data_IF_036676121956
#
_entry.id   IF_036676121956
#
_cell.length_a   1.000
_cell.length_b   1.000
_cell.length_c   1.000
_cell.angle_alpha   90.00
_cell.angle_beta   90.00
_cell.angle_gamma   90.00
#
_symmetry.space_group_name_H-M   'P 1'
#
loop_
_entity.id
_entity.type
_entity.pdbx_description
1 polymer ?
#
# COMPACT_ATOMS: atom_id res chain seq x y z
N UNK A 1 18.37 -20.45 18.07
CA UNK A 1 16.59 -20.72 18.64
C UNK A 1 16.14 -20.22 17.35
N UNK A 2 15.05 -20.14 16.81
CA UNK A 2 14.54 -20.12 16.22
C UNK A 2 13.48 -18.56 16.88
N UNK A 3 13.62 -17.71 16.08
CA UNK A 3 12.81 -16.18 16.40
C UNK A 3 10.93 -16.29 16.30
N UNK A 4 10.45 -15.74 16.79
CA UNK A 4 9.09 -15.51 16.08
C UNK A 4 8.94 -14.38 15.38
N UNK A 5 8.38 -14.08 14.09
CA UNK A 5 8.01 -12.86 13.01
C UNK A 5 6.93 -12.37 14.01
N UNK A 6 6.59 -10.88 13.93
CA UNK A 6 5.45 -10.82 14.91
C UNK A 6 5.09 -9.38 14.18
N UNK A 7 5.10 -8.90 13.22
CA UNK A 7 4.64 -8.10 11.85
C UNK A 7 5.49 -7.59 10.77
N UNK A 8 4.90 -7.56 9.86
CA UNK A 8 5.34 -7.15 8.55
C UNK A 8 4.55 -6.04 8.13
N UNK A 9 5.38 -4.82 7.89
CA UNK A 9 4.67 -3.65 7.88
C UNK A 9 5.30 -2.73 6.40
N UNK A 10 5.03 -2.59 5.52
CA UNK A 10 5.08 -1.88 4.28
C UNK A 10 5.72 -0.49 4.86
N UNK A 11 6.35 0.25 4.16
CA UNK A 11 7.14 1.15 4.16
C UNK A 11 7.13 1.81 3.09
N UNK A 12 5.98 2.78 2.57
CA UNK A 12 6.48 3.24 1.41
C UNK A 12 7.35 4.40 1.50
N UNK A 13 8.27 4.80 0.72
CA UNK A 13 9.12 5.72 0.46
C UNK A 13 8.76 6.91 -0.75
N UNK A 14 8.39 7.66 0.09
CA UNK A 14 7.65 8.71 -1.06
C UNK A 14 8.64 10.29 -1.44
N UNK A 15 8.05 11.08 -2.59
CA UNK A 15 8.80 12.30 -2.33
C UNK A 15 8.19 13.33 -1.58
N UNK A 16 6.42 13.35 -1.38
CA UNK A 16 5.76 13.90 -0.31
C UNK A 16 4.66 12.96 -0.13
N UNK A 17 4.52 13.08 1.39
CA UNK A 17 3.40 11.70 1.73
C UNK A 17 1.64 12.72 1.88
N UNK A 18 1.73 14.06 2.16
CA UNK A 18 0.54 14.06 2.00
C UNK A 18 -0.34 14.19 0.75
N UNK A 19 0.06 14.09 -0.32
CA UNK A 19 -0.67 13.85 -1.43
C UNK A 19 -1.60 12.51 -1.59
N UNK A 20 -0.76 11.45 -1.33
CA UNK A 20 -0.71 9.60 -0.57
C UNK A 20 -1.57 9.66 0.07
N UNK A 21 -2.19 10.59 1.14
CA UNK A 21 -2.97 9.95 2.05
C UNK A 21 -4.72 10.32 1.51
N UNK A 22 -5.31 11.10 0.68
CA UNK A 22 -6.60 10.76 0.42
C UNK A 22 -6.57 9.57 -0.22
N UNK A 23 -5.83 9.17 -0.87
CA UNK A 23 -6.03 7.66 -1.80
C UNK A 23 -6.78 6.52 -0.48
N UNK A 24 -6.03 6.34 0.22
CA UNK A 24 -5.77 5.47 1.36
C UNK A 24 -6.97 5.84 2.47
N UNK A 25 -7.44 7.37 2.76
CA UNK A 25 -8.67 7.54 3.54
C UNK A 25 -9.79 7.20 2.97
N UNK A 26 -9.92 7.67 1.79
CA UNK A 26 -11.21 7.10 0.30
C UNK A 26 -11.30 5.47 0.34
N UNK A 27 -10.38 4.91 1.02
CA UNK A 27 -10.17 3.19 0.86
C UNK A 27 -10.91 2.77 2.63
N UNK A 28 -11.08 3.87 3.35
CA UNK A 28 -11.48 3.58 4.58
C UNK A 28 -10.12 3.81 6.12
N UNK A 29 -8.85 3.86 5.21
CA UNK A 29 -7.64 3.70 6.02
C UNK A 29 -7.70 5.61 7.03
N UNK A 30 -7.26 5.11 8.32
CA UNK A 30 -7.12 6.03 9.27
C UNK A 30 -5.52 6.16 9.45
N UNK A 31 -5.31 7.45 9.36
CA UNK A 31 -3.92 7.87 9.73
C UNK A 31 -3.98 8.05 11.56
N UNK A 32 -3.44 7.44 12.16
CA UNK A 32 -2.79 7.14 13.55
C UNK A 32 -1.71 8.10 14.19
N UNK A 33 -0.80 7.67 13.48
CA UNK A 33 0.35 9.07 14.01
C UNK A 33 1.13 9.73 12.85
N UNK A 34 1.50 10.58 13.06
CA UNK A 34 2.65 11.33 12.14
C UNK A 34 4.22 12.02 12.71
N UNK A 35 4.81 11.99 11.93
CA UNK A 35 6.10 13.02 12.85
C UNK A 35 6.60 13.98 11.57
N UNK A 36 6.36 15.37 11.64
CA UNK A 36 7.14 16.38 10.76
C UNK A 36 8.49 16.45 10.70
N UNK A 37 8.63 16.91 9.56
CA UNK A 37 10.04 16.90 8.95
C UNK A 37 10.07 17.95 7.87
N UNK A 38 10.33 19.18 8.27
CA UNK A 38 10.97 20.38 7.48
C UNK A 38 9.84 21.01 6.73
N UNK A 39 8.09 21.46 8.00
CA UNK A 39 7.32 21.63 7.52
C UNK A 39 6.33 20.96 6.75
N UNK A 40 6.71 19.73 6.67
CA UNK A 40 6.18 18.63 6.27
C UNK A 40 6.09 17.19 6.47
N UNK A 41 5.10 16.92 6.36
CA UNK A 41 4.80 15.23 6.88
C UNK A 41 6.60 14.46 6.75
N UNK A 42 7.53 13.49 7.39
CA UNK A 42 8.28 13.08 7.12
C UNK A 42 7.84 11.46 7.30
N UNK A 43 6.96 11.17 8.28
CA UNK A 43 6.89 9.89 7.96
C UNK A 43 4.71 9.88 9.02
N UNK A 44 4.09 8.99 8.72
CA UNK A 44 2.87 8.69 8.58
C UNK A 44 2.87 7.17 8.63
N UNK A 45 1.57 6.77 9.66
CA UNK A 45 1.33 5.18 10.24
C UNK A 45 -0.25 5.50 9.36
N UNK A 46 -0.72 4.35 8.98
CA UNK A 46 -1.67 4.31 8.53
C UNK A 46 -2.75 3.21 8.84
N UNK A 47 -3.88 3.10 9.11
CA UNK A 47 -4.33 1.72 9.87
C UNK A 47 -6.62 1.08 9.10
N UNK A 48 -5.81 0.12 9.06
CA UNK A 48 -7.84 -0.46 9.12
C UNK A 48 -7.41 -2.03 8.70
N UNK A 49 -8.49 -2.32 9.49
CA UNK A 49 -9.06 -3.59 10.13
C UNK A 49 -7.85 -4.57 10.61
N UNK A 50 -6.93 -4.00 11.23
CA UNK A 50 -6.09 -4.60 12.47
C UNK A 50 -4.50 -4.84 10.75
N UNK A 51 -5.01 -3.95 9.60
CA UNK A 51 -3.50 -3.72 9.03
C UNK A 51 -2.93 -2.32 8.96
N UNK A 52 -2.04 -2.27 8.78
CA UNK A 52 -0.64 -1.57 8.77
C UNK A 52 0.20 -0.79 7.69
N UNK A 53 -0.08 -0.22 7.28
CA UNK A 53 1.23 0.01 6.63
C UNK A 53 1.81 1.96 6.74
N UNK A 54 2.91 2.56 5.98
CA UNK A 54 3.63 3.29 6.76
C UNK A 54 4.01 4.32 5.37
N UNK A 55 4.55 5.31 5.65
CA UNK A 55 5.09 6.29 4.68
C UNK A 55 6.02 6.83 5.29
N UNK A 56 7.13 7.07 3.81
CA UNK A 56 7.93 8.18 5.35
C UNK A 56 9.02 9.19 3.63
N UNK A 57 8.68 9.93 3.74
CA UNK A 57 9.35 10.71 3.07
C UNK A 57 10.55 11.05 2.39
N UNK A 58 11.09 10.62 1.13
CA UNK A 58 12.12 10.93 1.01
C UNK A 58 13.56 11.63 1.76
N UNK A 59 13.08 12.85 1.96
CA UNK A 59 13.82 13.86 2.77
C UNK A 59 14.04 13.55 4.19
N UNK A 60 12.72 12.66 4.72
CA UNK A 60 12.99 11.89 6.31
C UNK A 60 13.83 11.16 6.21
N UNK A 61 13.86 9.82 4.75
CA UNK A 61 14.70 8.79 4.83
C UNK A 61 16.23 8.96 4.99
N UNK A 62 16.84 9.93 4.26
CA UNK A 62 17.88 10.67 3.79
C UNK A 62 18.60 11.35 5.33
N UNK A 63 17.75 12.04 6.16
CA UNK A 63 18.35 12.21 7.35
C UNK A 63 18.49 11.31 8.70
N UNK A 64 17.66 10.47 8.16
CA UNK A 64 17.21 8.97 9.55
C UNK A 64 17.85 8.24 9.07
N UNK A 65 18.00 7.48 7.80
CA UNK A 65 19.08 6.24 7.38
C UNK A 65 19.61 6.25 5.88
N UNK A 66 20.79 7.36 5.87
CA UNK A 66 21.23 7.30 4.41
C UNK A 66 21.20 5.85 3.73
N UNK A 67 21.47 5.37 4.23
CA UNK A 67 22.06 3.75 3.67
C UNK A 67 20.49 3.35 3.12
N UNK A 68 19.37 3.28 3.72
CA UNK A 68 18.24 3.20 3.10
C UNK A 68 17.83 3.89 1.58
N UNK A 69 18.37 5.50 1.93
CA UNK A 69 18.29 6.43 1.08
C UNK A 69 18.92 6.25 -0.38
N UNK A 70 19.69 5.28 -0.57
CA UNK A 70 20.94 5.13 -1.26
C UNK A 70 20.90 3.80 -1.84
N UNK A 71 20.03 2.91 -0.94
CA UNK A 71 19.74 1.20 -1.53
C UNK A 71 19.00 0.95 -2.50
N UNK A 72 19.16 0.47 -3.64
CA UNK A 72 18.25 -0.55 -4.97
C UNK A 72 17.09 -0.08 -4.45
N UNK A 73 15.80 0.24 -4.95
CA UNK A 73 14.23 0.13 -4.89
C UNK A 73 13.30 -0.33 -5.75
N UNK A 74 12.44 -1.13 -5.81
CA UNK A 74 11.77 -1.33 -6.80
C UNK A 74 11.14 -3.04 -6.86
N UNK A 75 10.56 -3.73 -7.85
CA UNK A 75 10.10 -4.61 -7.66
C UNK A 75 9.13 -5.07 -6.66
N UNK A 76 8.28 -4.27 -5.64
CA UNK A 76 7.57 -4.70 -4.52
C UNK A 76 6.26 -4.01 -5.48
N UNK A 77 5.08 -4.94 -5.15
CA UNK A 77 3.60 -4.48 -5.13
C UNK A 77 3.38 -4.58 -3.59
N UNK A 78 1.67 -3.74 -3.90
CA UNK A 78 1.09 -4.11 -2.47
C UNK A 78 0.24 -5.21 -3.55
N UNK A 79 -0.21 -6.96 -2.39
CA UNK A 79 -1.26 -7.20 -2.99
C UNK A 79 -2.29 -6.76 -1.40
N UNK A 80 -3.56 -6.38 -2.17
CA UNK A 80 -4.66 -6.53 -0.77
C UNK A 80 -5.62 -7.00 -1.03
N UNK A 81 -6.17 -8.17 -0.13
CA UNK A 81 -7.36 -8.94 -0.49
C UNK A 81 -8.52 -7.90 0.24
N UNK A 82 -9.44 -7.62 -0.30
CA UNK A 82 -10.59 -6.66 0.17
C UNK A 82 -11.97 -7.87 0.28
N UNK A 83 -13.05 -7.64 0.41
CA UNK A 83 -14.33 -8.30 0.34
C UNK A 83 -15.14 -7.71 -0.47
N UNK A 84 -14.96 -6.41 -0.98
CA UNK A 84 -15.77 -5.99 -2.16
C UNK A 84 -14.75 -4.96 -3.14
N UNK A 85 -14.83 -5.96 -3.99
CA UNK A 85 -13.78 -4.91 -5.09
C UNK A 85 -14.16 -4.22 -5.87
N UNK A 86 -15.86 -4.14 -6.16
CA UNK A 86 -16.67 -2.86 -6.74
C UNK A 86 -16.15 -1.59 -5.92
N UNK A 87 -16.47 -1.95 -4.82
CA UNK A 87 -16.70 -0.71 -3.79
C UNK A 87 -15.05 0.13 -3.59
N UNK A 88 -14.12 -0.64 -4.08
CA UNK A 88 -12.56 -0.67 -4.01
C UNK A 88 -12.10 0.68 -5.62
N UNK A 89 -13.11 -0.04 -6.07
CA UNK A 89 -12.93 0.38 -7.80
C UNK A 89 -13.27 1.55 -7.41
N UNK A 90 -14.76 1.63 -6.90
CA UNK A 90 -15.46 3.30 -6.82
C UNK A 90 -14.68 3.61 -6.00
N UNK A 91 -14.14 3.96 -5.14
CA UNK A 91 -13.49 4.73 -3.95
C UNK A 91 -12.08 5.39 -4.93
N UNK A 92 -11.34 4.01 -5.64
CA UNK A 92 -9.89 4.47 -6.27
C UNK A 92 -10.16 5.49 -7.41
N UNK A 93 -11.63 5.82 -8.05
CA UNK A 93 -11.98 6.09 -9.46
C UNK A 93 -10.74 7.45 -9.70
N UNK A 94 -10.05 7.34 -11.03
CA UNK A 94 -9.38 8.41 -11.01
C UNK A 94 -7.92 8.02 -10.88
N UNK A 95 -7.75 6.95 -10.12
CA UNK A 95 -6.10 6.16 -10.08
C UNK A 95 -5.68 5.68 -11.59
N UNK A 96 -4.33 5.92 -11.68
CA UNK A 96 -3.88 5.47 -12.84
C UNK A 96 -3.90 3.56 -12.99
N UNK A 97 -4.81 3.03 -13.41
CA UNK A 97 -4.71 1.59 -13.87
C UNK A 97 -3.50 1.10 -14.65
N UNK A 98 -2.93 0.44 -14.07
CA UNK A 98 -1.67 -0.23 -15.01
C UNK A 98 -1.97 -1.93 -14.73
N UNK A 99 -3.08 -2.77 -14.62
CA UNK A 99 -3.31 -3.66 -14.61
C UNK A 99 -5.15 -3.90 -14.37
N UNK A 100 -5.74 -3.82 -15.87
CA UNK A 100 -6.92 -3.93 -16.11
C UNK A 100 -7.98 -4.82 -14.93
N UNK A 101 -8.96 -5.39 -14.63
CA UNK A 101 -9.63 -6.00 -13.73
C UNK A 101 -9.95 -7.48 -14.62
N UNK A 102 -9.63 -8.77 -13.64
CA UNK A 102 -9.73 -9.79 -14.32
C UNK A 102 -10.24 -10.67 -13.75
N UNK A 103 -9.96 -11.97 -13.98
CA UNK A 103 -10.27 -13.27 -12.97
C UNK A 103 -9.14 -13.68 -13.29
N UNK A 104 -8.57 -14.36 -12.05
CA UNK A 104 -6.96 -15.17 -12.12
C UNK A 104 -7.71 -16.85 -12.03
N UNK A 105 -6.51 -17.49 -12.70
CA UNK A 105 -6.29 -18.69 -12.64
C UNK A 105 -7.01 -19.29 -10.88
N UNK A 106 -5.85 -18.82 -10.32
CA UNK A 106 -5.95 -19.11 -8.68
C UNK A 106 -7.59 -18.42 -7.88
N UNK A 107 -8.42 -18.14 -8.43
CA UNK A 107 -9.78 -17.61 -8.24
C UNK A 107 -9.64 -16.37 -7.02
N UNK A 108 -9.01 -15.13 -7.83
CA UNK A 108 -9.17 -13.43 -7.38
C UNK A 108 -9.96 -13.13 -8.93
N UNK A 109 -11.06 -12.15 -8.22
CA UNK A 109 -10.81 -10.99 -9.52
C UNK A 109 -9.85 -9.91 -9.10
N UNK A 110 -9.33 -9.33 -9.81
CA UNK A 110 -8.50 -8.14 -9.21
C UNK A 110 -8.39 -7.36 -10.13
N UNK A 111 -8.19 -6.43 -9.66
CA UNK A 111 -7.65 -4.98 -10.67
C UNK A 111 -6.05 -4.26 -9.90
N UNK A 112 -5.62 -3.44 -10.68
CA UNK A 112 -4.33 -3.21 -10.26
C UNK A 112 -4.12 -1.33 -10.53
N UNK A 113 -3.87 -0.89 -9.47
CA UNK A 113 -4.21 0.21 -9.29
C UNK A 113 -2.68 0.97 -9.11
N UNK A 114 -1.94 2.50 -9.31
CA UNK A 114 -1.37 2.91 -8.77
C UNK A 114 -1.46 3.66 -7.26
N UNK A 115 -1.10 3.71 -6.42
CA UNK A 115 -1.71 5.46 -5.26
C UNK A 115 -0.63 6.30 -6.25
N UNK A 116 -0.99 7.42 -5.14
CA UNK A 116 -0.41 8.54 -5.47
C UNK A 116 1.12 8.97 -5.35
N UNK A 117 1.62 8.10 -4.61
CA UNK A 117 3.08 8.08 -4.99
C UNK A 117 3.76 7.52 -5.80
N UNK A 118 2.81 6.16 -6.79
CA UNK A 118 3.34 5.65 -7.80
C UNK A 118 3.42 4.63 -7.67
N UNK A 119 3.22 4.05 -6.29
CA UNK A 119 3.39 2.44 -6.09
C UNK A 119 2.45 1.66 -6.68
N UNK A 120 2.89 0.24 -6.92
CA UNK A 120 1.42 -0.58 -7.76
C UNK A 120 0.99 -1.45 -6.64
N UNK A 121 -0.69 -0.87 -6.37
CA UNK A 121 -1.34 -1.83 -5.72
C UNK A 121 -2.07 -2.88 -6.65
N UNK A 122 -2.24 -3.95 -5.71
CA UNK A 122 -3.46 -5.19 -6.55
C UNK A 122 -4.35 -5.57 -5.58
N UNK A 123 -5.52 -4.96 -5.62
CA UNK A 123 -6.66 -5.13 -5.03
C UNK A 123 -7.37 -6.51 -5.48
N UNK A 124 -7.89 -7.47 -4.49
CA UNK A 124 -8.28 -8.69 -4.79
C UNK A 124 -8.91 -9.51 -4.50
N UNK A 125 -10.14 -9.85 -4.66
CA UNK A 125 -11.33 -10.42 -3.78
C UNK A 125 -11.40 -11.83 -4.23
N UNK A 126 -11.95 -12.45 -3.39
CA UNK A 126 -11.79 -14.11 -3.97
C UNK A 126 -13.39 -14.12 -4.56
N UNK A 127 -12.80 -15.10 -5.23
CA UNK A 127 -14.25 -15.47 -6.82
C UNK A 127 -15.83 -16.40 -5.75
N UNK A 128 -15.27 -17.15 -4.56
CA UNK A 128 -15.94 -17.73 -3.79
C UNK A 128 -16.13 -19.38 -4.22
N UNK A 129 -14.98 -19.38 -5.47
CA UNK A 129 -14.78 -20.95 -5.64
C UNK A 129 -13.37 -21.20 -5.13
N UNK A 130 -13.67 -22.68 -5.49
CA UNK A 130 -12.29 -23.66 -4.69
C UNK A 130 -11.38 -23.23 -5.67
N UNK A 131 -10.01 -22.90 -4.81
CA UNK A 131 -8.79 -22.83 -5.96
C UNK A 131 -8.13 -23.93 -6.22
N UNK A 132 -7.38 -24.35 -7.24
CA UNK A 132 -6.64 -25.51 -7.61
C UNK A 132 -5.94 -25.62 -6.86
N UNK A 133 -5.67 -27.30 -6.01
CA UNK A 133 -4.53 -27.42 -5.14
C UNK A 133 -3.22 -26.62 -5.82
N UNK A 134 -2.47 -25.89 -4.75
CA UNK A 134 -0.90 -26.04 -5.16
C UNK A 134 -0.32 -24.40 -4.80
#
# INVERSE_FOLDING_TARGET
>A
MPHVAKRLTPVLMVPEIEPCLPFWERLGWVKVADVPHGGRLGFAILVKDGLELMYQSQASVADDNPAIATAPMGGTFLFLEVDDLDAVIAATAGAPVFAERRTTFYGMHEIGVREPGGNPVIFAQPTGEAQPAG
#
